data_IF_068625656209
#
_entry.id   IF_068625656209
#
_cell.length_a   1.000
_cell.length_b   1.000
_cell.length_c   1.000
_cell.angle_alpha   90.00
_cell.angle_beta   90.00
_cell.angle_gamma   90.00
#
_symmetry.space_group_name_H-M   'P 1'
#
loop_
_entity.id
_entity.type
_entity.pdbx_description
1 polymer ?
#
# COMPACT_ATOMS: atom_id res chain seq x y z
N UNK A 1 -5.04 7.85 9.00
CA UNK A 1 -5.27 7.12 7.45
C UNK A 1 -4.01 6.44 7.27
N UNK A 2 -3.98 5.46 7.26
CA UNK A 2 -2.72 4.27 6.63
C UNK A 2 -2.82 3.84 5.35
N UNK A 3 -1.55 3.18 5.21
CA UNK A 3 -1.95 2.25 3.66
C UNK A 3 -2.31 1.16 4.01
N UNK A 4 -3.62 0.69 3.01
CA UNK A 4 -4.47 -0.66 3.48
C UNK A 4 -4.49 -0.84 4.86
N UNK A 5 -4.06 -0.09 5.96
CA UNK A 5 -4.46 -0.38 7.38
C UNK A 5 -5.93 -0.58 7.66
N UNK A 6 -6.09 -1.61 8.45
CA UNK A 6 -7.34 -2.06 9.21
C UNK A 6 -7.37 -2.10 11.03
N UNK A 7 -6.75 -0.94 11.43
CA UNK A 7 -6.69 -0.89 12.63
C UNK A 7 -7.83 -0.50 13.30
N UNK A 8 -9.03 -0.20 12.69
CA UNK A 8 -10.51 -0.21 13.04
C UNK A 8 -11.09 -1.55 13.55
N UNK A 9 -10.47 -2.76 13.01
CA UNK A 9 -11.16 -3.97 13.28
C UNK A 9 -11.22 -4.34 14.72
N UNK A 10 -11.87 -4.86 15.55
CA UNK A 10 -11.86 -4.98 16.74
C UNK A 10 -11.06 -6.37 17.35
N UNK A 11 -10.81 -6.82 16.70
CA UNK A 11 -10.20 -8.67 16.85
C UNK A 11 -8.94 -9.00 17.44
N UNK A 12 -8.73 -9.74 17.98
CA UNK A 12 -7.82 -9.89 19.51
C UNK A 12 -6.33 -10.33 18.68
N UNK A 13 -6.13 -10.79 17.57
CA UNK A 13 -4.77 -11.26 17.48
C UNK A 13 -4.07 -11.38 16.26
N UNK A 14 -5.14 -10.87 15.13
CA UNK A 14 -5.03 -10.59 13.96
C UNK A 14 -4.74 -9.71 12.79
N UNK A 15 -4.80 -8.61 13.26
CA UNK A 15 -4.70 -6.72 12.98
C UNK A 15 -3.04 -5.79 13.16
N UNK A 16 -2.42 -6.68 14.07
CA UNK A 16 -1.34 -6.14 14.30
C UNK A 16 -0.16 -6.80 13.34
N UNK A 17 -0.36 -7.72 12.24
CA UNK A 17 0.35 -7.87 11.14
C UNK A 17 0.21 -6.92 9.77
N UNK A 18 -1.12 -6.39 9.81
CA UNK A 18 -1.58 -5.40 8.96
C UNK A 18 -1.05 -4.16 9.04
N UNK A 19 -0.93 -3.47 10.75
CA UNK A 19 -0.52 -2.40 11.00
C UNK A 19 1.36 -2.33 10.63
N UNK A 20 1.64 -3.46 11.06
CA UNK A 20 3.31 -3.31 10.82
C UNK A 20 3.70 -3.27 9.54
N UNK A 21 2.45 -4.29 8.66
CA UNK A 21 2.93 -4.18 7.39
C UNK A 21 2.62 -2.93 6.86
N UNK A 22 1.88 -1.59 7.02
CA UNK A 22 1.61 -0.45 6.73
C UNK A 22 2.72 0.38 7.25
N UNK A 23 2.98 0.17 8.78
CA UNK A 23 4.37 0.83 8.94
C UNK A 23 5.20 0.90 8.26
N UNK A 24 6.22 -0.63 7.88
CA UNK A 24 7.09 -0.78 6.97
C UNK A 24 6.97 0.24 5.69
N UNK A 25 5.83 0.09 4.90
CA UNK A 25 5.28 1.13 3.78
C UNK A 25 5.70 2.56 3.96
N UNK A 26 4.78 2.98 5.29
CA UNK A 26 5.18 4.67 5.71
C UNK A 26 6.52 4.46 5.78
N UNK A 27 7.37 3.56 6.06
CA UNK A 27 8.92 3.84 6.59
C UNK A 27 9.63 3.69 5.47
N UNK A 28 9.17 2.72 4.25
CA UNK A 28 9.91 3.01 3.02
C UNK A 28 9.27 4.38 2.27
N UNK A 29 8.14 4.49 2.19
CA UNK A 29 7.60 6.52 1.75
C UNK A 29 8.44 7.21 2.17
N UNK A 30 8.78 7.26 4.07
CA UNK A 30 10.21 8.57 4.37
C UNK A 30 11.19 8.49 3.09
N UNK A 31 12.27 7.41 3.08
CA UNK A 31 13.01 6.56 2.48
C UNK A 31 13.18 6.89 0.80
N UNK A 32 12.30 6.65 0.46
CA UNK A 32 11.96 7.21 -0.75
C UNK A 32 11.71 9.10 -0.82
N UNK A 33 11.31 9.77 -0.05
CA UNK A 33 10.67 11.24 -0.15
C UNK A 33 12.43 11.56 -0.08
N UNK A 34 13.38 10.77 0.76
CA UNK A 34 15.10 11.08 0.81
C UNK A 34 15.41 10.84 -0.13
N UNK A 35 15.28 9.64 -0.79
CA UNK A 35 15.79 9.44 -2.36
C UNK A 35 15.50 10.46 -3.28
N UNK A 36 14.32 10.93 -3.15
CA UNK A 36 14.28 12.24 -4.06
C UNK A 36 14.82 13.63 -3.53
N UNK A 37 15.01 13.94 -2.29
CA UNK A 37 16.01 14.83 -2.07
C UNK A 37 17.02 14.92 -2.56
N UNK A 38 17.89 14.02 -1.92
CA UNK A 38 19.43 13.64 -2.49
C UNK A 38 19.05 13.50 -4.19
N UNK A 39 18.11 13.51 -4.88
CA UNK A 39 18.33 13.62 -6.42
C UNK A 39 18.27 14.88 -6.74
N UNK A 40 17.50 15.36 -6.23
CA UNK A 40 17.25 17.17 -6.10
C UNK A 40 18.72 17.72 -5.92
N UNK A 41 19.69 17.50 -5.14
CA UNK A 41 21.13 17.71 -4.39
C UNK A 41 21.56 17.43 -5.64
N UNK A 42 21.75 16.95 -6.30
CA UNK A 42 22.68 15.92 -7.21
C UNK A 42 23.75 15.08 -6.11
N UNK A 43 23.02 14.08 -5.67
CA UNK A 43 23.73 13.37 -4.11
C UNK A 43 23.51 11.73 -4.77
N UNK A 44 24.50 11.11 -5.87
CA UNK A 44 23.64 10.15 -6.36
C UNK A 44 24.10 8.91 -5.21
N UNK A 45 24.73 9.19 -4.35
CA UNK A 45 25.59 8.20 -3.17
C UNK A 45 24.36 8.34 -2.18
N UNK A 46 23.98 9.30 -1.71
CA UNK A 46 22.87 9.58 -0.83
C UNK A 46 21.49 8.76 -1.32
N UNK A 47 21.29 9.06 -2.76
CA UNK A 47 19.49 8.79 -3.40
C UNK A 47 19.77 7.50 -3.65
N UNK A 48 20.99 6.58 -4.35
CA UNK A 48 21.25 5.23 -3.96
C UNK A 48 20.73 4.54 -2.83
N UNK A 49 21.51 4.68 -1.95
CA UNK A 49 21.39 3.91 -0.38
C UNK A 49 19.85 4.56 -0.20
N UNK A 50 19.46 5.74 -0.04
CA UNK A 50 17.86 5.57 0.04
C UNK A 50 17.05 4.82 -0.75
N UNK A 51 17.05 4.49 -2.10
CA UNK A 51 16.03 3.64 -2.54
C UNK A 51 16.61 2.50 -2.50
N UNK A 52 17.84 1.76 -2.34
CA UNK A 52 17.93 0.31 -2.28
C UNK A 52 17.31 0.32 0.00
N UNK A 53 17.08 1.37 1.17
CA UNK A 53 16.02 1.07 1.78
C UNK A 53 14.94 1.10 1.75
N UNK A 54 14.18 1.80 0.44
CA UNK A 54 13.21 1.67 0.55
C UNK A 54 12.60 0.38 -0.48
N UNK A 55 13.16 0.52 -1.22
CA UNK A 55 12.84 -1.41 -1.98
C UNK A 55 12.55 -2.02 -1.09
N UNK A 56 13.79 -2.35 -0.11
CA UNK A 56 13.98 -3.48 0.79
C UNK A 56 12.30 -3.23 2.01
N UNK A 57 12.47 -2.13 2.17
CA UNK A 57 11.00 -2.08 3.10
C UNK A 57 9.45 -2.01 2.73
N UNK A 58 9.61 -1.75 1.27
CA UNK A 58 8.53 -1.86 0.30
C UNK A 58 8.09 -3.82 0.32
N UNK A 59 9.35 -4.19 0.21
CA UNK A 59 8.90 -6.11 -0.04
C UNK A 59 8.71 -6.15 1.08
N UNK A 60 9.32 -5.91 2.00
CA UNK A 60 9.02 -6.55 3.95
C UNK A 60 7.46 -5.99 3.99
N UNK A 61 6.84 -5.01 3.70
CA UNK A 61 5.63 -4.59 3.75
C UNK A 61 4.87 -5.02 3.12
N UNK A 62 5.08 -5.68 1.26
CA UNK A 62 4.25 -6.56 0.66
C UNK A 62 4.49 -8.09 1.41
N UNK A 63 5.41 -8.21 1.47
CA UNK A 63 5.78 -9.39 2.67
C UNK A 63 4.17 -9.95 3.47
N UNK A 64 4.45 -8.80 4.75
CA UNK A 64 3.44 -9.14 5.82
C UNK A 64 2.32 -8.82 5.96
N UNK A 65 2.21 -8.08 4.67
CA UNK A 65 0.59 -8.40 3.66
C UNK A 65 0.12 -9.94 3.25
N UNK A 66 0.98 -10.06 2.76
CA UNK A 66 1.05 -11.41 2.35
C UNK A 66 1.18 -13.06 3.33
N UNK A 67 1.57 -12.06 4.65
CA UNK A 67 1.61 -13.48 6.02
C UNK A 67 0.37 -12.62 6.37
N UNK A 68 -0.25 -11.96 6.23
CA UNK A 68 -1.66 -11.35 6.68
C UNK A 68 -2.74 -11.51 6.43
N UNK A 69 -3.27 -11.77 4.96
CA UNK A 69 -3.75 -12.26 3.98
C UNK A 69 -4.16 -13.52 4.39
N UNK A 70 -3.73 -14.63 4.34
CA UNK A 70 -3.99 -15.74 5.27
C UNK A 70 -4.64 -15.97 6.57
N UNK A 71 -4.51 -15.39 7.41
CA UNK A 71 -4.69 -14.94 8.68
C UNK A 71 -5.98 -14.39 8.31
N UNK A 72 -6.21 -13.48 7.27
CA UNK A 72 -7.88 -12.98 7.58
C UNK A 72 -8.82 -13.99 6.84
N UNK A 73 -7.87 -14.66 5.78
CA UNK A 73 -9.11 -16.27 5.27
C UNK A 73 -9.81 -16.98 6.02
N UNK A 74 -9.40 -16.87 7.38
CA UNK A 74 -10.31 -17.20 8.61
C UNK A 74 -11.22 -16.93 9.43
N UNK A 75 -11.04 -15.63 9.59
CA UNK A 75 -12.07 -14.64 9.91
C UNK A 75 -13.40 -14.45 8.73
N UNK A 76 -14.70 -14.58 9.66
CA UNK A 76 -15.41 -14.65 8.51
C UNK A 76 -16.17 -13.18 8.26
N UNK A 77 -15.66 -12.06 8.48
CA UNK A 77 -15.44 -10.71 8.44
C UNK A 77 -16.35 -10.42 7.05
N UNK A 78 -15.63 -11.13 5.44
CA UNK A 78 -16.50 -11.15 4.61
C UNK A 78 -17.16 -10.86 3.88
N UNK A 79 -18.41 -11.64 4.99
CA UNK A 79 -19.88 -12.16 5.23
C UNK A 79 -20.43 -10.93 5.14
N UNK A 80 -20.13 -9.98 5.87
CA UNK A 80 -20.77 -8.69 6.14
C UNK A 80 -20.84 -7.20 5.20
N UNK A 81 -19.71 -7.66 4.26
CA UNK A 81 -19.50 -6.48 3.22
C UNK A 81 -19.88 -6.54 1.84
N UNK A 82 -21.52 -6.52 1.56
CA UNK A 82 -22.45 -6.12 0.73
C UNK A 82 -22.10 -4.68 -0.28
N UNK A 83 -22.43 -5.11 -1.39
CA UNK A 83 -21.27 -4.40 -2.23
C UNK A 83 -21.98 -2.79 -2.39
N UNK A 84 -23.08 -2.75 -1.74
CA UNK A 84 -23.95 -1.07 -1.64
C UNK A 84 -22.90 -0.50 -0.38
N UNK A 85 -22.85 -1.01 0.87
CA UNK A 85 -22.37 -0.83 1.60
C UNK A 85 -20.79 -0.61 1.69
N UNK A 86 -19.84 -0.95 0.66
CA UNK A 86 -18.76 -0.43 -0.09
C UNK A 86 -18.76 0.69 -1.06
N UNK A 87 -20.04 0.89 -1.64
CA UNK A 87 -20.02 2.07 -2.55
C UNK A 87 -20.50 3.12 -1.67
N UNK A 88 -21.09 3.22 -0.79
CA UNK A 88 -21.38 4.43 0.13
C UNK A 88 -19.99 4.40 1.24
N UNK A 89 -19.34 3.98 1.68
CA UNK A 89 -18.16 3.34 2.43
C UNK A 89 -16.94 4.33 1.43
N UNK A 90 -16.77 4.16 0.73
CA UNK A 90 -15.25 4.26 -0.42
C UNK A 90 -15.97 6.09 -0.36
N UNK A 91 -17.20 6.93 -0.26
CA UNK A 91 -16.92 8.43 0.31
C UNK A 91 -16.24 9.26 -0.94
N UNK A 92 -17.16 9.51 -1.99
CA UNK A 92 -16.97 10.94 -2.88
C UNK A 92 -15.50 11.25 -3.55
N UNK A 93 -14.85 10.19 -3.42
CA UNK A 93 -13.18 10.13 -4.40
C UNK A 93 -13.55 9.52 -6.02
N UNK A 94 -13.75 10.38 -6.45
CA UNK A 94 -14.01 10.02 -7.52
C UNK A 94 -13.58 8.88 -8.28
N UNK A 95 -14.02 7.75 -8.79
CA UNK A 95 -13.95 7.14 -10.06
C UNK A 95 -13.35 5.97 -10.36
N UNK A 96 -12.05 6.13 -10.11
CA UNK A 96 -11.24 4.56 -10.79
C UNK A 96 -11.07 3.82 -9.50
N UNK A 97 -10.31 4.79 -8.67
CA UNK A 97 -9.71 3.65 -7.40
C UNK A 97 -10.61 2.89 -6.91
N UNK A 98 -11.58 3.34 -6.50
CA UNK A 98 -12.92 2.89 -6.02
C UNK A 98 -13.66 1.64 -6.10
N UNK A 99 -13.66 1.76 -7.87
CA UNK A 99 -14.44 1.16 -8.65
C UNK A 99 -13.52 -0.09 -8.65
N UNK A 100 -11.83 -0.10 -8.86
CA UNK A 100 -11.30 -1.15 -8.88
C UNK A 100 -11.06 -1.91 -7.43
N UNK A 101 -11.18 -1.23 -6.23
CA UNK A 101 -11.35 -1.60 -4.87
C UNK A 101 -12.53 -2.45 -4.74
N UNK A 102 -13.99 -1.87 -5.42
CA UNK A 102 -15.20 -2.90 -5.47
C UNK A 102 -14.66 -3.90 -5.95
N UNK A 103 -14.02 -3.71 -7.20
CA UNK A 103 -14.36 -4.89 -7.92
C UNK A 103 -13.43 -6.27 -7.71
N UNK A 104 -12.60 -5.87 -6.46
CA UNK A 104 -11.50 -6.42 -5.92
C UNK A 104 -12.03 -7.11 -4.37
N UNK A 105 -12.66 -6.03 -3.89
CA UNK A 105 -13.19 -6.31 -2.51
C UNK A 105 -14.61 -6.95 -2.66
N UNK A 106 -14.98 -7.41 -3.81
CA UNK A 106 -16.04 -9.06 -4.42
C UNK A 106 -15.67 -9.92 -4.31
N UNK A 107 -14.48 -10.08 -4.10
CA UNK A 107 -14.17 -11.67 -3.88
C UNK A 107 -13.11 -11.49 -2.41
N UNK A 108 -14.08 -10.71 -1.62
CA UNK A 108 -13.84 -10.67 -0.08
C UNK A 108 -12.17 -10.03 -0.13
N UNK A 109 -12.16 -9.85 1.10
CA UNK A 109 -10.88 -8.66 1.86
C UNK A 109 -9.93 -8.92 1.78
N UNK A 110 -9.45 -10.60 1.64
CA UNK A 110 -8.63 -11.23 1.69
C UNK A 110 -7.90 -10.75 0.17
N UNK A 111 -8.56 -10.59 -1.21
CA UNK A 111 -8.42 -10.08 -2.09
C UNK A 111 -7.20 -8.38 -1.87
N UNK A 112 -8.44 -8.06 -1.13
CA UNK A 112 -8.03 -6.46 -0.98
C UNK A 112 -6.31 -6.31 -0.26
N UNK A 113 -5.84 -7.56 0.27
CA UNK A 113 -4.69 -7.51 1.19
C UNK A 113 -3.63 -7.62 0.60
N UNK A 114 -4.24 -8.85 -0.61
CA UNK A 114 -3.43 -9.67 -1.46
C UNK A 114 -3.17 -8.42 -2.83
N UNK A 115 -3.82 -7.51 -2.78
CA UNK A 115 -3.42 -6.41 -3.81
C UNK A 115 -2.56 -5.50 -3.02
N UNK A 116 -2.69 -4.95 -2.08
CA UNK A 116 -1.92 -3.97 -1.12
C UNK A 116 -0.67 -4.96 -1.14
N UNK A 117 -0.78 -6.01 -1.06
CA UNK A 117 0.71 -6.69 -1.21
C UNK A 117 1.42 -6.56 -2.54
N UNK A 118 0.66 -6.96 -3.46
CA UNK A 118 1.09 -7.21 -4.98
C UNK A 118 1.67 -5.41 -5.53
N UNK A 119 1.12 -4.17 -5.16
CA UNK A 119 0.83 -2.95 -5.36
C UNK A 119 2.41 -2.71 -4.38
N UNK A 120 2.64 -2.90 -3.29
CA UNK A 120 3.81 -2.84 -2.44
C UNK A 120 4.81 -3.54 -3.18
N UNK A 121 4.56 -4.48 -3.64
CA UNK A 121 5.81 -5.02 -3.99
C UNK A 121 6.34 -4.76 -5.43
N UNK A 122 5.18 -3.86 -6.33
CA UNK A 122 5.64 -3.67 -7.48
C UNK A 122 6.07 -2.11 -7.30
N UNK A 123 5.88 -1.49 -6.47
CA UNK A 123 6.60 -0.08 -6.03
C UNK A 123 8.26 -0.31 -5.76
N UNK A 124 8.39 -1.28 -4.47
CA UNK A 124 9.75 -1.77 -4.21
C UNK A 124 10.97 -2.35 -5.74
N UNK A 125 9.89 -2.86 -6.76
CA UNK A 125 10.64 -3.38 -7.74
C UNK A 125 10.59 -1.81 -8.57
N UNK A 126 10.17 -1.15 -8.34
CA UNK A 126 10.31 0.21 -9.52
C UNK A 126 11.35 1.26 -9.06
N UNK A 127 11.37 0.84 -7.43
CA UNK A 127 12.32 2.13 -6.51
C UNK A 127 14.14 1.34 -6.91
N UNK A 128 13.94 -0.49 -7.01
CA UNK A 128 15.00 -0.66 -6.99
C UNK A 128 15.69 -0.70 -8.88
N UNK A 129 14.54 -0.41 -9.57
CA UNK A 129 14.75 -0.54 -11.07
C UNK A 129 15.46 0.93 -11.31
N UNK A 130 14.94 1.85 -10.30
CA UNK A 130 15.37 3.77 -10.37
C UNK A 130 16.33 3.31 -9.72
N UNK A 131 17.26 2.55 -8.57
CA UNK A 131 18.39 2.69 -8.19
C UNK A 131 19.53 2.46 -8.84
N UNK A 132 19.10 1.33 -9.82
CA UNK A 132 19.94 0.49 -10.72
C UNK A 132 20.26 1.85 -11.83
N UNK A 133 19.01 2.12 -12.48
CA UNK A 133 19.42 2.94 -13.83
C UNK A 133 19.80 4.30 -13.60
N UNK A 134 19.41 5.04 -12.24
CA UNK A 134 19.87 5.95 -11.32
C UNK A 134 21.34 6.18 -11.49
N UNK A 135 21.97 5.60 -10.96
CA UNK A 135 23.46 5.01 -10.53
C UNK A 135 24.36 5.47 -11.55
N UNK A 136 23.92 6.40 -12.75
CA UNK A 136 24.98 6.86 -13.45
C UNK A 136 24.34 8.55 -13.83
N UNK A 137 23.22 8.80 -14.61
CA UNK A 137 22.52 9.97 -14.62
C UNK A 137 20.95 9.40 -14.43
N UNK A 138 20.24 9.66 -13.11
CA UNK A 138 18.71 9.33 -13.29
C UNK A 138 18.08 10.88 -14.26
N UNK A 139 17.20 9.91 -15.13
CA UNK A 139 16.55 10.63 -15.86
C UNK A 139 15.32 11.27 -15.16
N UNK A 140 14.47 12.25 -15.81
CA UNK A 140 13.63 12.82 -15.15
C UNK A 140 11.99 12.07 -15.85
N UNK A 141 12.34 11.43 -16.80
CA UNK A 141 11.31 10.34 -17.16
C UNK A 141 11.16 8.74 -15.89
N UNK A 142 12.46 8.65 -15.97
CA UNK A 142 12.35 7.15 -14.63
C UNK A 142 11.90 7.97 -13.63
N UNK A 143 12.23 8.97 -12.63
CA UNK A 143 11.73 9.84 -11.56
C UNK A 143 10.40 9.71 -11.91
N UNK A 144 9.93 10.58 -13.28
CA UNK A 144 7.85 10.49 -13.41
C UNK A 144 7.26 9.39 -13.08
N UNK A 145 8.16 8.37 -13.71
CA UNK A 145 7.62 7.09 -13.78
C UNK A 145 6.98 6.49 -12.49
N UNK A 146 8.52 6.62 -11.48
CA UNK A 146 8.39 6.39 -10.23
C UNK A 146 7.40 7.23 -9.26
N UNK A 147 7.53 8.06 -9.25
CA UNK A 147 6.37 9.35 -8.88
C UNK A 147 4.69 9.13 -9.18
N UNK A 148 4.47 8.51 -10.55
CA UNK A 148 3.36 8.02 -10.64
C UNK A 148 3.30 6.47 -10.07
N UNK A 149 3.61 5.58 -10.64
CA UNK A 149 4.00 4.12 -9.56
C UNK A 149 3.34 4.19 -7.90
N UNK A 150 4.08 5.56 -7.41
CA UNK A 150 3.79 5.37 -6.14
C UNK A 150 2.09 6.07 -5.52
N UNK A 151 2.05 7.37 -6.50
CA UNK A 151 1.38 7.99 -5.99
C UNK A 151 -0.37 7.10 -6.37
N UNK A 152 -0.20 6.10 -7.84
CA UNK A 152 -1.09 5.24 -7.96
C UNK A 152 -1.54 4.08 -6.46
N UNK A 153 -0.25 3.85 -6.06
CA UNK A 153 -0.24 2.85 -4.83
C UNK A 153 -0.95 3.20 -3.96
N UNK A 154 -0.44 5.16 -3.04
CA UNK A 154 -1.15 5.49 -1.91
C UNK A 154 -2.46 5.63 -2.36
N UNK A 155 -3.16 6.10 -3.38
CA UNK A 155 -4.69 5.78 -3.86
C UNK A 155 -5.16 4.73 -3.65
N UNK A 156 -4.81 4.08 -4.26
CA UNK A 156 -5.37 2.27 -3.70
C UNK A 156 -5.23 2.29 -2.23
N UNK A 157 -4.00 2.28 -2.03
CA UNK A 157 -4.00 1.81 -0.45
C UNK A 157 -4.94 2.83 0.65
N UNK A 158 -4.74 3.93 0.45
CA UNK A 158 -5.60 4.97 0.98
C UNK A 158 -7.49 4.57 0.80
N UNK A 159 -7.94 4.17 -0.63
CA UNK A 159 -9.04 3.56 -0.84
C UNK A 159 -9.41 2.30 -0.25
N UNK A 160 -8.59 1.58 -0.15
CA UNK A 160 -9.07 0.00 0.60
C UNK A 160 -8.89 0.22 2.59
N UNK A 161 -7.73 1.28 3.06
CA UNK A 161 -7.78 1.51 4.15
C UNK A 161 -9.71 2.47 4.60
N UNK A 162 -10.26 3.31 3.94
CA UNK A 162 -11.66 3.94 3.79
C UNK A 162 -12.99 2.95 4.14
N UNK A 163 -12.62 1.61 2.60
CA UNK A 163 -13.31 0.21 3.19
C UNK A 163 -13.27 -0.32 4.20
N UNK A 164 -12.09 -0.43 4.85
CA UNK A 164 -11.43 -1.18 6.43
C UNK A 164 -12.22 -0.14 7.69
N UNK A 165 -12.02 1.52 7.62
CA UNK A 165 -12.14 2.15 8.59
C UNK A 165 -14.15 2.09 8.54
N UNK A 166 -14.43 1.55 7.08
CA UNK A 166 -15.70 2.14 7.68
C UNK A 166 -16.93 0.48 7.79
N UNK A 167 -15.86 -0.70 7.70
CA UNK A 167 -16.58 -1.68 8.16
C UNK A 167 -17.01 -1.52 9.65
N UNK A 168 -16.79 -0.75 10.65
CA UNK A 168 -17.46 -1.09 12.12
C UNK A 168 -18.12 -1.72 12.05
N UNK A 169 -18.26 -3.18 12.73
CA UNK A 169 -18.91 -3.96 13.20
C UNK A 169 -19.74 -3.33 13.95
N UNK A 170 -21.24 -3.48 13.55
CA UNK A 170 -22.03 -2.90 14.48
C UNK A 170 -22.21 -4.02 15.21
N UNK A 171 -21.79 -4.01 16.74
CA UNK A 171 -21.88 -4.51 18.03
C UNK A 171 -23.92 -5.23 17.81
N UNK A 172 -24.28 -5.78 17.47
CA UNK A 172 -25.47 -6.26 17.67
C UNK A 172 -25.51 -6.92 19.38
#
# INVERSE_FOLDING_TARGET
>A
MGYCNADHSTGPIKVQGVVTAAAKFYEASAHLMKMLEAFEKSDPGSAKNEAITAAGLFHDSATDYVKTKDTFAIANWASELDKKTIFAMAGDNSGQAVNAVLQIGSDGPYALMEKCAEKAGQLGKSVNQFAAEAGDHPTTVEFSRLLNSFTETLNFGTAVSAVFASTKLEKK
#
